data_IF_912553957742
#
_entry.id   IF_912553957742
#
_cell.length_a   1.000
_cell.length_b   1.000
_cell.length_c   1.000
_cell.angle_alpha   90.00
_cell.angle_beta   90.00
_cell.angle_gamma   90.00
#
_symmetry.space_group_name_H-M   'P 1'
#
loop_
_entity.id
_entity.type
_entity.pdbx_description
1 polymer ?
#
# COMPACT_ATOMS: atom_id res chain seq x y z
N UNK A 1 7.18 0.74 23.16
CA UNK A 1 6.55 -0.45 23.49
C UNK A 1 5.61 -0.63 22.23
N UNK A 2 5.78 -1.51 21.46
CA UNK A 2 4.81 -1.51 20.09
C UNK A 2 3.54 -1.46 20.18
N UNK A 3 3.05 -0.64 19.89
CA UNK A 3 1.36 -0.31 20.30
C UNK A 3 0.53 -1.12 19.24
N UNK A 4 0.97 -2.23 18.53
CA UNK A 4 -0.39 -2.88 17.96
C UNK A 4 -0.08 -4.21 17.96
N UNK A 5 -1.46 -4.46 18.64
CA UNK A 5 -2.12 -5.43 19.17
C UNK A 5 -3.33 -6.07 18.13
N UNK A 6 -4.04 -5.20 17.56
CA UNK A 6 -5.16 -5.37 16.05
C UNK A 6 -4.75 -5.04 15.22
N UNK A 7 -3.46 -4.40 14.67
CA UNK A 7 -2.74 -4.51 13.55
C UNK A 7 -2.11 -6.11 13.45
N UNK A 8 -1.69 -6.90 14.89
CA UNK A 8 -0.66 -8.11 14.82
C UNK A 8 -2.13 -9.56 14.71
N UNK A 9 -3.06 -8.96 14.03
CA UNK A 9 -4.04 -10.45 14.29
C UNK A 9 -3.60 -11.03 12.80
N UNK A 10 -3.73 -12.17 12.38
CA UNK A 10 -3.15 -12.78 11.36
C UNK A 10 -3.71 -12.14 10.30
N UNK A 11 -3.26 -12.10 8.87
CA UNK A 11 -4.41 -12.05 7.73
C UNK A 11 -3.76 -13.57 7.33
N UNK A 12 -5.46 -13.79 6.17
CA UNK A 12 -5.53 -15.54 6.16
C UNK A 12 -3.92 -16.18 5.63
N UNK A 13 -3.27 -17.11 6.10
CA UNK A 13 -2.95 -18.22 5.45
C UNK A 13 -1.17 -17.27 5.65
N UNK A 14 -0.98 -16.34 5.33
CA UNK A 14 0.06 -15.14 5.51
C UNK A 14 0.87 -15.07 7.10
N UNK A 15 0.28 -15.23 8.10
CA UNK A 15 1.08 -14.78 9.07
C UNK A 15 0.65 -13.37 9.36
N UNK A 16 0.78 -12.96 11.02
CA UNK A 16 0.89 -11.71 11.47
C UNK A 16 1.90 -10.60 10.72
N UNK A 17 1.51 -9.30 10.25
CA UNK A 17 2.37 -8.17 10.27
C UNK A 17 3.95 -7.81 11.00
N UNK A 18 5.03 -8.00 10.69
CA UNK A 18 6.62 -7.48 10.82
C UNK A 18 5.79 -6.18 11.89
N UNK A 19 6.15 -5.93 13.04
CA UNK A 19 6.70 -4.63 13.77
C UNK A 19 7.04 -3.44 13.16
N UNK A 20 8.27 -4.28 12.45
CA UNK A 20 9.65 -3.19 11.89
C UNK A 20 8.29 -2.64 10.47
N UNK A 21 7.15 -3.42 10.11
CA UNK A 21 6.87 -2.83 8.41
C UNK A 21 5.75 -2.06 9.29
N UNK A 22 5.17 -2.58 10.07
CA UNK A 22 3.99 -1.37 10.73
C UNK A 22 4.35 0.18 11.18
N UNK A 23 6.01 -0.02 11.53
CA UNK A 23 6.52 0.85 12.40
C UNK A 23 6.92 2.33 10.88
N UNK A 24 7.49 1.27 9.91
CA UNK A 24 7.34 1.94 8.22
C UNK A 24 6.30 2.80 7.75
N UNK A 25 5.05 1.96 8.32
CA UNK A 25 4.16 2.35 7.55
C UNK A 25 3.60 3.70 8.32
N UNK A 26 3.72 3.69 9.50
CA UNK A 26 3.61 5.01 10.16
C UNK A 26 4.43 5.62 10.45
N UNK A 27 5.94 5.94 9.97
CA UNK A 27 6.69 6.73 10.08
C UNK A 27 6.53 7.26 8.35
N UNK A 28 6.08 6.65 7.31
CA UNK A 28 5.58 6.90 6.29
C UNK A 28 4.26 8.30 6.41
N UNK A 29 3.51 7.64 7.08
CA UNK A 29 1.96 8.05 7.04
C UNK A 29 1.86 9.86 7.82
N UNK A 30 3.13 9.37 8.92
CA UNK A 30 3.26 10.97 9.41
C UNK A 30 3.75 11.92 8.69
N UNK A 31 4.50 11.49 7.46
CA UNK A 31 5.57 12.53 6.60
C UNK A 31 4.83 12.71 5.49
N UNK A 32 3.64 11.76 5.10
CA UNK A 32 2.91 11.44 3.90
C UNK A 32 2.54 12.73 3.66
N UNK A 33 2.00 13.39 2.84
CA UNK A 33 1.60 14.77 1.57
C UNK A 33 0.01 14.59 2.05
N UNK A 34 -0.54 15.50 3.07
CA UNK A 34 -1.87 15.37 2.94
C UNK A 34 -2.68 15.25 2.02
N UNK A 35 -2.48 15.58 0.37
CA UNK A 35 -3.51 15.79 -0.49
C UNK A 35 -3.51 13.80 -1.39
N UNK A 36 -2.48 13.28 -0.51
CA UNK A 36 -2.94 12.13 -0.59
C UNK A 36 -3.75 11.17 -0.39
N UNK A 37 -4.40 12.10 0.90
CA UNK A 37 -5.78 11.13 1.80
C UNK A 37 -6.87 12.32 1.31
N UNK A 38 -7.11 13.09 0.60
CA UNK A 38 -7.78 14.11 0.56
C UNK A 38 -9.51 13.44 -0.23
N UNK A 39 -10.21 13.73 -0.11
CA UNK A 39 -11.92 12.92 -0.88
C UNK A 39 -11.24 13.26 -1.94
N UNK A 40 -11.97 12.45 -2.90
CA UNK A 40 -12.23 12.35 -4.72
C UNK A 40 -13.41 11.96 -4.91
N UNK A 41 -14.08 13.08 -5.91
CA UNK A 41 -15.52 12.83 -6.28
C UNK A 41 -15.12 10.98 -7.14
N UNK A 42 -14.66 10.36 -7.23
CA UNK A 42 -13.98 9.23 -8.26
C UNK A 42 -14.31 7.77 -6.95
N UNK A 43 -14.81 6.80 -8.10
CA UNK A 43 -14.42 5.91 -7.32
C UNK A 43 -13.00 5.17 -6.67
N UNK A 44 -12.45 5.09 -5.47
CA UNK A 44 -11.24 4.51 -5.59
C UNK A 44 -11.37 4.46 -4.20
N UNK A 45 -10.57 3.62 -3.40
CA UNK A 45 -9.76 2.75 -2.04
C UNK A 45 -10.63 3.55 -1.41
N UNK A 46 -11.27 4.22 -1.05
CA UNK A 46 -12.08 4.44 0.20
C UNK A 46 -13.14 4.22 -0.03
N UNK A 47 -13.54 4.67 -1.27
CA UNK A 47 -14.90 4.35 -1.51
C UNK A 47 -15.62 2.38 -1.66
N UNK A 48 -14.25 2.10 -2.10
CA UNK A 48 -14.07 0.62 -2.21
C UNK A 48 -14.59 -0.03 -0.20
N UNK A 49 -13.70 0.48 0.42
CA UNK A 49 -13.86 -0.17 1.85
C UNK A 49 -14.89 0.65 3.00
N UNK A 50 -15.27 1.23 2.23
CA UNK A 50 -15.91 2.42 3.84
C UNK A 50 -16.80 1.74 4.15
N UNK A 51 -17.81 0.44 3.67
CA UNK A 51 -18.52 -0.62 3.72
C UNK A 51 -17.77 -1.26 5.60
N UNK A 52 -16.59 -1.45 5.65
CA UNK A 52 -15.98 -1.78 6.50
C UNK A 52 -15.31 -0.83 7.56
N UNK A 53 -14.55 0.25 6.89
CA UNK A 53 -13.81 1.29 7.94
C UNK A 53 -14.65 2.56 8.06
N UNK A 54 -15.61 2.35 7.09
CA UNK A 54 -16.34 3.99 7.33
C UNK A 54 -17.63 3.96 8.46
N UNK A 55 -18.07 5.03 8.94
CA UNK A 55 -17.85 6.00 8.15
C UNK A 55 -16.54 7.25 8.18
N UNK A 56 -16.00 8.12 7.12
CA UNK A 56 -15.51 8.92 7.64
C UNK A 56 -15.37 10.03 7.57
N UNK A 57 -15.03 10.75 9.14
CA UNK A 57 -15.34 11.70 9.39
C UNK A 57 -14.91 12.95 8.69
N UNK A 58 -15.82 14.09 8.10
CA UNK A 58 -15.74 15.17 7.13
C UNK A 58 -14.28 15.68 8.01
N UNK A 59 -13.59 15.94 6.56
CA UNK A 59 -11.97 16.81 6.70
C UNK A 59 -11.10 16.34 8.35
N UNK A 60 -11.15 14.85 8.30
CA UNK A 60 -10.46 13.55 9.64
C UNK A 60 -9.50 13.29 8.28
N UNK A 61 -8.56 14.06 8.21
CA UNK A 61 -7.13 13.35 7.18
C UNK A 61 -6.44 12.07 8.15
N UNK A 62 -6.29 12.39 9.46
CA UNK A 62 -5.56 11.35 10.51
C UNK A 62 -6.11 10.07 10.13
N UNK A 63 -7.77 9.91 10.30
CA UNK A 63 -8.81 8.86 10.21
C UNK A 63 -8.41 8.11 8.28
N UNK A 64 -8.12 9.18 7.51
CA UNK A 64 -8.16 8.49 6.51
C UNK A 64 -6.63 8.00 6.13
N UNK A 65 -5.96 8.88 6.75
CA UNK A 65 -4.01 8.20 6.69
C UNK A 65 -4.49 6.72 7.36
N UNK A 66 -4.73 6.57 8.82
CA UNK A 66 -5.28 5.40 9.01
C UNK A 66 -5.74 4.01 8.47
N UNK A 67 -6.89 4.97 8.11
CA UNK A 67 -7.52 3.47 7.00
C UNK A 67 -6.46 3.32 5.51
N UNK A 68 -5.87 3.98 4.79
CA UNK A 68 -4.67 3.85 3.97
C UNK A 68 -3.92 3.04 4.23
N UNK A 69 -2.89 3.32 5.72
CA UNK A 69 -2.04 2.07 6.14
C UNK A 69 -3.11 0.68 6.46
N UNK A 70 -4.08 0.54 7.13
CA UNK A 70 -4.55 -0.41 7.36
C UNK A 70 -4.91 -1.26 6.21
N UNK A 71 -5.26 -0.80 4.92
CA UNK A 71 -5.30 -1.53 3.90
C UNK A 71 -3.63 -2.06 2.98
N UNK A 72 -2.91 -1.09 3.72
CA UNK A 72 -1.37 -1.28 3.05
C UNK A 72 -1.05 -2.72 4.12
N UNK A 73 -1.11 -2.77 5.23
CA UNK A 73 -0.93 -3.81 5.82
C UNK A 73 -1.81 -5.16 5.51
N UNK A 74 -2.69 -5.10 5.17
CA UNK A 74 -3.44 -6.24 4.60
C UNK A 74 -2.93 -6.95 3.51
N UNK A 75 -3.03 -5.59 2.55
CA UNK A 75 -2.59 -6.00 1.09
C UNK A 75 -1.06 -6.31 0.94
N UNK A 76 -0.20 -5.95 1.80
CA UNK A 76 1.15 -6.39 1.51
C UNK A 76 1.16 -7.87 2.25
N UNK A 77 0.30 -8.37 3.43
CA UNK A 77 0.49 -9.66 3.89
C UNK A 77 -0.33 -10.63 2.74
N UNK A 78 -1.34 -10.65 1.87
CA UNK A 78 -1.61 -11.16 0.69
C UNK A 78 -0.53 -10.82 -0.39
N UNK A 79 -0.05 -10.09 -0.78
CA UNK A 79 1.23 -9.71 -1.80
C UNK A 79 2.42 -10.49 -1.95
N UNK A 80 2.73 -10.49 -0.56
CA UNK A 80 4.19 -11.10 -0.40
C UNK A 80 4.51 -11.60 1.17
N UNK A 81 3.16 -11.55 2.00
CA UNK A 81 3.56 -12.11 3.42
C UNK A 81 4.37 -10.89 4.02
N UNK A 82 4.39 -9.43 3.67
CA UNK A 82 5.38 -7.91 4.02
C UNK A 82 6.49 -7.98 3.60
N UNK A 83 7.12 -9.06 2.66
CA UNK A 83 8.25 -9.28 1.98
C UNK A 83 9.06 -8.29 0.97
N UNK A 84 9.66 -7.25 2.01
CA UNK A 84 10.77 -5.57 1.25
C UNK A 84 11.47 -6.51 -0.26
N UNK A 85 11.63 -7.70 0.01
CA UNK A 85 12.70 -8.49 -0.66
C UNK A 85 11.89 -9.24 -2.18
N UNK A 86 10.57 -9.29 -1.93
CA UNK A 86 9.90 -10.41 -2.79
C UNK A 86 10.11 -9.97 -4.45
N UNK A 87 9.93 -10.60 -5.20
CA UNK A 87 10.31 -10.23 -6.88
C UNK A 87 9.62 -11.88 -7.10
N UNK A 88 9.83 -11.50 -8.69
CA UNK A 88 10.26 -12.83 -9.67
C UNK A 88 10.33 -14.68 -9.20
N UNK A 89 8.96 -15.61 -9.31
CA UNK A 89 9.04 -16.52 -9.45
C UNK A 89 9.88 -16.76 -10.95
N UNK A 90 11.25 -17.08 -10.82
CA UNK A 90 12.01 -17.55 -12.03
C UNK A 90 11.75 -18.32 -12.99
N UNK A 91 10.83 -19.37 -12.70
CA UNK A 91 10.15 -20.43 -13.54
C UNK A 91 9.42 -20.14 -14.48
N UNK A 92 8.73 -18.31 -14.27
CA UNK A 92 7.77 -18.17 -15.50
C UNK A 92 8.06 -17.60 -16.33
N UNK A 93 8.41 -18.23 -17.94
CA UNK A 93 8.75 -17.19 -18.82
C UNK A 93 7.86 -15.74 -19.23
N UNK A 94 6.79 -15.92 -18.88
CA UNK A 94 5.92 -14.82 -19.52
C UNK A 94 5.92 -13.82 -18.08
N UNK A 95 6.72 -13.61 -17.30
CA UNK A 95 6.70 -12.67 -16.22
C UNK A 95 8.31 -11.90 -16.61
N UNK A 96 8.77 -12.17 -17.46
CA UNK A 96 10.23 -11.76 -17.72
C UNK A 96 10.91 -10.65 -18.30
N UNK A 97 9.95 -9.59 -18.51
CA UNK A 97 9.90 -8.00 -19.02
C UNK A 97 9.67 -7.12 -17.68
N UNK A 98 11.13 -6.26 -17.48
CA UNK A 98 10.52 -5.23 -16.87
C UNK A 98 9.98 -4.72 -16.45
N UNK A 99 8.65 -4.79 -17.29
CA UNK A 99 7.38 -3.61 -16.44
C UNK A 99 6.38 -4.23 -16.65
N UNK A 100 6.34 -5.42 -16.67
CA UNK A 100 5.35 -6.53 -16.21
C UNK A 100 5.54 -7.04 -15.01
N UNK A 101 6.66 -7.03 -14.83
CA UNK A 101 7.25 -7.83 -13.38
C UNK A 101 7.02 -6.85 -12.25
N UNK A 102 6.26 -7.67 -11.50
CA UNK A 102 6.14 -6.85 -9.94
C UNK A 102 7.04 -7.25 -9.21
N UNK A 103 7.19 -6.56 -7.69
CA UNK A 103 8.44 -6.19 -6.95
C UNK A 103 7.70 -5.25 -5.72
N UNK A 104 8.58 -5.92 -4.46
CA UNK A 104 8.56 -5.85 -2.87
C UNK A 104 6.70 -5.62 -2.34
N UNK A 105 6.86 -5.37 -1.22
CA UNK A 105 6.37 -5.94 -0.39
C UNK A 105 4.29 -5.72 -0.62
N UNK A 106 4.19 -5.01 -2.17
CA UNK A 106 2.84 -4.75 -2.48
C UNK A 106 2.85 -5.35 -3.99
N UNK A 107 3.58 -5.92 -4.42
CA UNK A 107 3.83 -6.74 -5.51
C UNK A 107 3.13 -5.43 -6.95
N UNK A 108 4.10 -4.60 -7.14
CA UNK A 108 3.69 -3.65 -8.04
C UNK A 108 4.58 -3.96 -9.11
N UNK A 109 3.99 -3.35 -10.41
CA UNK A 109 4.94 -3.66 -11.78
C UNK A 109 5.15 -2.35 -12.66
N UNK A 110 5.83 -2.01 -13.12
CA UNK A 110 6.18 -0.97 -13.72
C UNK A 110 5.29 -0.15 -14.70
N UNK A 111 4.34 -1.18 -15.45
CA UNK A 111 3.19 -0.69 -16.13
C UNK A 111 2.48 0.07 -15.35
N UNK A 112 2.29 0.19 -14.35
CA UNK A 112 1.16 0.73 -13.40
C UNK A 112 1.59 2.55 -13.51
N UNK A 113 3.14 2.77 -13.72
CA UNK A 113 3.36 4.23 -13.56
C UNK A 113 2.32 5.23 -15.33
N UNK A 114 1.76 4.63 -16.03
CA UNK A 114 0.73 4.43 -16.94
C UNK A 114 -0.56 4.75 -16.66
N UNK A 115 -0.94 4.76 -14.99
CA UNK A 115 -2.08 4.65 -14.43
C UNK A 115 -2.38 6.70 -14.23
N UNK A 116 -1.28 7.59 -14.07
CA UNK A 116 -1.57 8.30 -14.27
C UNK A 116 -0.01 9.35 -14.03
N UNK A 117 -0.13 10.72 -14.50
CA UNK A 117 1.30 10.85 -14.64
C UNK A 117 1.71 11.11 -13.47
N UNK A 118 1.31 11.83 -12.31
CA UNK A 118 1.92 11.64 -10.97
C UNK A 118 2.76 10.17 -10.80
N UNK A 119 2.27 9.13 -10.84
CA UNK A 119 2.96 8.22 -10.52
C UNK A 119 4.36 8.23 -11.07
N UNK A 120 3.96 8.28 -12.30
CA UNK A 120 5.49 8.68 -13.35
C UNK A 120 6.55 9.38 -12.77
N UNK A 121 5.86 11.02 -12.54
CA UNK A 121 6.60 11.35 -12.20
C UNK A 121 7.15 11.69 -10.23
N UNK A 122 6.68 10.78 -9.69
CA UNK A 122 7.01 10.25 -8.58
C UNK A 122 8.25 9.08 -8.54
N UNK A 123 8.26 8.27 -9.62
CA UNK A 123 9.48 7.70 -9.79
C UNK A 123 10.90 8.28 -11.08
N UNK A 124 10.22 9.06 -11.70
CA UNK A 124 11.20 10.01 -11.83
C UNK A 124 12.21 10.65 -10.93
N UNK A 125 11.39 11.24 -10.02
CA UNK A 125 11.87 12.19 -8.81
C UNK A 125 13.14 11.18 -8.19
N UNK A 126 12.05 9.86 -7.52
CA UNK A 126 13.07 9.11 -6.33
C UNK A 126 14.06 8.36 -7.55
N UNK A 127 13.98 7.87 -7.91
CA UNK A 127 14.82 6.99 -9.29
C UNK A 127 15.70 7.70 -10.18
N UNK A 128 15.28 9.10 -10.16
CA UNK A 128 16.33 9.68 -11.41
C UNK A 128 15.50 9.29 -12.94
N UNK A 129 14.72 8.42 -13.08
CA UNK A 129 14.39 7.80 -14.46
C UNK A 129 12.95 6.75 -14.09
N UNK A 130 12.13 6.84 -15.43
CA UNK A 130 10.85 5.67 -15.52
C UNK A 130 11.05 4.47 -16.49
N UNK A 131 12.47 4.21 -16.00
CA UNK A 131 12.91 2.79 -16.40
C UNK A 131 12.10 1.66 -15.53
N UNK A 132 11.79 0.66 -16.42
CA UNK A 132 11.15 -1.00 -15.46
C UNK A 132 11.78 -1.60 -14.29
N UNK A 133 13.06 -1.62 -14.85
CA UNK A 133 14.15 -2.25 -13.58
C UNK A 133 14.18 -1.31 -12.63
N UNK A 134 14.70 -0.23 -12.88
CA UNK A 134 15.30 0.46 -11.76
C UNK A 134 13.95 1.22 -11.21
N UNK A 135 12.49 1.02 -11.52
CA UNK A 135 11.24 1.57 -10.68
C UNK A 135 11.72 -0.04 -9.45
N UNK A 136 11.47 -1.47 -10.25
CA UNK A 136 12.11 -2.65 -9.60
C UNK A 136 12.59 -2.50 -8.41
N UNK A 137 14.08 -1.95 -8.67
CA UNK A 137 15.03 -1.75 -8.13
C UNK A 137 14.59 -0.90 -6.59
N UNK A 138 14.15 0.50 -6.69
CA UNK A 138 13.51 1.11 -5.83
C UNK A 138 12.40 0.83 -5.09
N UNK A 139 11.30 0.12 -5.46
CA UNK A 139 10.53 -0.38 -4.83
C UNK A 139 11.02 -0.97 -4.19
N UNK A 140 11.74 -1.74 -4.04
CA UNK A 140 12.70 -3.34 -2.89
C UNK A 140 13.11 -2.49 -2.01
N UNK A 141 14.16 -1.17 -2.36
CA UNK A 141 15.24 -0.86 -1.58
C UNK A 141 14.65 0.55 -1.04
N UNK A 142 13.74 1.29 -1.56
CA UNK A 142 13.08 2.43 -0.97
C UNK A 142 11.66 1.92 -0.37
N UNK A 143 11.51 1.84 0.59
CA UNK A 143 10.57 1.45 1.39
C UNK A 143 9.43 2.91 1.43
N UNK A 144 10.08 3.73 1.59
CA UNK A 144 8.85 5.39 1.85
C UNK A 144 8.04 5.49 0.54
N UNK A 145 9.24 5.09 -0.44
CA UNK A 145 8.52 4.89 -2.00
C UNK A 145 7.72 4.13 -2.16
N UNK A 146 7.87 2.75 -2.10
CA UNK A 146 7.29 1.91 -2.37
C UNK A 146 5.33 1.85 -1.70
N UNK A 147 5.48 2.22 -0.32
CA UNK A 147 4.64 2.68 0.23
C UNK A 147 3.86 3.88 -0.61
N UNK A 148 4.59 4.89 -0.54
CA UNK A 148 3.51 6.29 -1.15
C UNK A 148 3.41 5.74 -2.76
N UNK A 149 3.92 5.33 -3.50
CA UNK A 149 3.56 4.93 -4.79
C UNK A 149 1.89 3.33 -4.60
N UNK A 150 2.46 2.87 -3.62
CA UNK A 150 1.27 1.93 -3.71
C UNK A 150 -0.06 3.05 -3.28
N UNK A 151 0.12 3.40 -2.43
CA UNK A 151 -0.96 4.72 -1.65
C UNK A 151 -1.28 5.12 -2.62
N UNK A 152 -1.17 6.29 -3.35
CA UNK A 152 -1.16 6.80 -4.62
C UNK A 152 -2.20 5.71 -5.91
N UNK A 153 -1.50 4.81 -5.77
CA UNK A 153 -2.11 4.23 -6.75
C UNK A 153 -3.46 3.53 -6.65
N UNK A 154 -3.37 2.91 -5.15
CA UNK A 154 -4.82 2.50 -4.41
C UNK A 154 -5.91 4.41 -4.84
N UNK A 155 -5.30 5.14 -4.69
CA UNK A 155 -6.05 6.21 -5.11
C UNK A 155 -7.21 6.13 -6.74
N UNK A 156 -6.35 5.28 -7.79
CA UNK A 156 -6.43 5.65 -8.82
C UNK A 156 -7.09 4.37 -9.56
N UNK A 157 -6.65 2.83 -8.95
CA UNK A 157 -7.33 1.98 -9.07
C UNK A 157 -7.80 1.12 -8.54
N UNK A 158 -8.57 0.26 -8.48
CA UNK A 158 -8.77 -0.88 -7.20
C UNK A 158 -8.69 -2.00 -8.14
N UNK A 159 -8.72 -1.89 -9.13
CA UNK A 159 -8.74 -2.97 -10.33
C UNK A 159 -7.00 -4.02 -10.78
N UNK A 160 -6.16 -3.22 -10.10
CA UNK A 160 -4.51 -3.60 -10.44
C UNK A 160 -4.14 -4.60 -9.02
N UNK A 161 -4.52 -4.81 -8.25
CA UNK A 161 -4.07 -5.26 -7.03
C UNK A 161 -5.56 -6.70 -6.90
N UNK A 162 -5.01 -7.76 -7.39
CA UNK A 162 -6.18 -9.47 -7.10
C UNK A 162 -6.80 -8.95 -5.86
N UNK A 163 -5.79 -9.13 -4.94
CA UNK A 163 -7.12 -9.35 -3.48
C UNK A 163 -7.83 -8.29 -3.09
N UNK A 164 -7.76 -6.81 -3.68
CA UNK A 164 -8.37 -5.91 -3.52
C UNK A 164 -9.65 -5.77 -4.41
N UNK A 165 -9.11 -5.80 -6.01
CA UNK A 165 -9.98 -6.49 -6.76
C UNK A 165 -10.88 -7.34 -6.76
N UNK A 166 -10.55 -8.55 -6.22
CA UNK A 166 -11.49 -9.67 -5.39
C UNK A 166 -12.30 -9.47 -4.28
N UNK A 167 -11.79 -8.48 -3.61
CA UNK A 167 -12.69 -7.99 -1.90
C UNK A 167 -12.07 -8.87 -1.01
N UNK A 168 -10.75 -9.63 -1.32
CA UNK A 168 -10.11 -10.57 0.02
C UNK A 168 -10.04 -9.97 0.85
N UNK A 169 -9.65 -8.65 1.08
CA UNK A 169 -8.94 -7.55 2.08
C UNK A 169 -10.20 -7.00 2.53
N UNK A 170 -11.24 -6.93 2.34
CA UNK A 170 -12.48 -6.94 3.15
C UNK A 170 -12.60 -7.52 4.18
N UNK A 171 -12.19 -8.92 4.41
CA UNK A 171 -12.34 -9.65 5.22
C UNK A 171 -11.18 -9.39 6.56
N UNK A 172 -9.94 -8.70 6.47
CA UNK A 172 -8.87 -8.58 7.48
C UNK A 172 -8.92 -7.16 7.32
N UNK A 173 -9.33 -6.45 6.80
CA UNK A 173 -9.27 -5.05 7.51
C UNK A 173 -10.29 -4.62 8.76
N UNK A 174 -9.77 -4.05 9.77
CA UNK A 174 -10.53 -3.74 10.94
C UNK A 174 -10.73 -2.74 11.25
N UNK A 175 -11.66 -1.69 11.97
CA UNK A 175 -11.72 -0.77 12.91
C UNK A 175 -11.03 -0.71 13.97
N UNK A 176 -10.42 -1.96 14.95
CA UNK A 176 -9.93 -1.58 15.49
C UNK A 176 -8.07 -1.60 15.23
N UNK A 177 -7.57 -2.14 14.08
CA UNK A 177 -6.37 -1.67 13.47
C UNK A 177 -6.65 -0.32 13.02
N UNK A 178 -7.27 0.18 12.57
CA UNK A 178 -7.67 1.60 12.25
C UNK A 178 -7.14 2.56 13.30
N UNK A 179 -7.85 2.14 14.61
CA UNK A 179 -7.63 2.89 15.51
C UNK A 179 -6.37 3.23 16.20
N UNK A 180 -5.29 1.83 16.01
CA UNK A 180 -4.44 1.99 16.07
C UNK A 180 -3.03 2.60 15.44
N UNK A 181 -3.56 2.64 13.90
CA UNK A 181 -2.92 3.60 12.92
C UNK A 181 -2.95 4.72 13.76
N UNK A 182 -4.10 5.55 13.99
CA UNK A 182 -5.13 6.91 14.31
C UNK A 182 -4.35 7.14 15.34
N UNK A 183 -3.90 6.28 16.54
CA UNK A 183 -3.24 6.66 18.16
C UNK A 183 -1.50 6.86 17.70
N UNK A 184 -1.09 5.96 16.75
CA UNK A 184 0.24 5.91 16.02
C UNK A 184 0.71 7.55 15.36
N UNK A 185 0.22 7.37 14.50
CA UNK A 185 -0.29 8.95 13.69
C UNK A 185 0.21 9.82 14.70
N UNK A 186 -0.93 9.80 15.91
CA UNK A 186 -1.00 11.10 16.42
C UNK A 186 0.29 11.50 17.81
N UNK A 187 1.08 10.47 18.07
CA UNK A 187 2.15 10.06 19.03
C UNK A 187 3.64 11.34 17.81
#
# INVERSE_FOLDING_TARGET
>A
MSPFLACKVPVYNRGVAPTDFLDELVSWGKSAPNEIFQPRPTHEIYSYVVGELGPYPPGDLTYRKAVMLEVLRVLAGFESSWNWNEGVDTKNPDSNKPCTMEAGAFQVSGNSMNFDVSLRSLTIEVAGTDDCDRFREVTKSNHPFAIEYCARLLRFTTQHHGPIKNGDVLKWITKAATKEFVAALNE
#
